data_IF_815910017835
#
_entry.id   IF_815910017835
#
_cell.length_a   1.000
_cell.length_b   1.000
_cell.length_c   1.000
_cell.angle_alpha   90.00
_cell.angle_beta   90.00
_cell.angle_gamma   90.00
#
_symmetry.space_group_name_H-M   'P 1'
#
loop_
_entity.id
_entity.type
_entity.pdbx_description
1 polymer ?
#
# COMPACT_ATOMS: atom_id res chain seq x y z
N UNK A 1 -14.11 21.45 5.19
CA UNK A 1 -13.96 20.83 5.07
C UNK A 1 -13.95 20.11 4.74
N UNK A 2 -13.05 20.47 4.34
CA UNK A 2 -13.16 19.68 3.65
C UNK A 2 -13.85 18.94 3.42
N UNK A 3 -13.19 19.20 2.79
CA UNK A 3 -13.30 18.14 2.81
C UNK A 3 -13.13 16.84 2.47
N UNK A 4 -13.28 16.56 2.51
CA UNK A 4 -12.61 15.58 2.59
C UNK A 4 -13.07 14.35 1.33
N UNK A 5 -13.22 15.12 0.77
CA UNK A 5 -14.05 13.93 0.09
C UNK A 5 -12.28 13.91 -0.99
N UNK A 6 -12.21 12.38 -0.66
CA UNK A 6 -11.12 11.52 -1.39
C UNK A 6 -11.33 11.78 -3.36
N UNK A 7 -10.27 11.90 -4.06
CA UNK A 7 -10.42 12.62 -5.17
C UNK A 7 -10.56 10.72 -5.71
N UNK A 8 -11.75 10.71 -6.95
CA UNK A 8 -12.12 9.26 -7.73
C UNK A 8 -10.77 8.51 -7.78
N UNK A 9 -9.51 8.75 -7.73
CA UNK A 9 -8.51 7.57 -8.52
C UNK A 9 -8.18 6.92 -7.36
N UNK A 10 -8.74 7.71 -6.02
CA UNK A 10 -7.72 7.04 -4.81
C UNK A 10 -9.39 6.11 -4.34
N UNK A 11 -10.35 6.04 -4.65
CA UNK A 11 -11.50 5.25 -4.90
C UNK A 11 -11.74 3.88 -5.96
N UNK A 12 -11.14 4.10 -6.93
CA UNK A 12 -11.19 3.05 -8.23
C UNK A 12 -9.88 2.13 -7.19
N UNK A 13 -9.62 1.09 -8.26
CA UNK A 13 -8.59 0.32 -7.88
C UNK A 13 -7.31 0.69 -8.26
N UNK A 14 -6.60 0.13 -7.42
CA UNK A 14 -4.78 0.69 -7.44
C UNK A 14 -4.27 1.01 -8.49
N UNK A 15 -3.04 1.53 -8.82
CA UNK A 15 -2.43 1.86 -10.23
C UNK A 15 -1.65 0.70 -10.37
N UNK A 16 -0.75 0.66 -11.45
CA UNK A 16 0.53 -0.51 -11.76
C UNK A 16 1.39 -0.37 -11.14
N UNK A 17 1.71 0.85 -10.63
CA UNK A 17 2.85 1.40 -10.13
C UNK A 17 2.64 1.04 -8.36
N UNK A 18 1.38 1.21 -7.85
CA UNK A 18 1.10 0.58 -6.47
C UNK A 18 0.77 -0.82 -6.40
N UNK A 19 0.32 -1.31 -7.53
CA UNK A 19 0.53 -3.18 -7.68
C UNK A 19 2.03 -3.90 -7.49
N UNK A 20 2.69 -3.19 -8.31
CA UNK A 20 4.26 -3.26 -8.70
C UNK A 20 5.36 -3.18 -7.10
N UNK A 21 4.73 -1.82 -6.43
CA UNK A 21 5.30 -1.40 -5.18
C UNK A 21 5.18 -2.48 -4.03
N UNK A 22 3.62 -2.99 -3.95
CA UNK A 22 3.48 -3.49 -2.83
C UNK A 22 3.58 -4.89 -2.48
N UNK A 23 3.55 -5.26 -4.40
CA UNK A 23 3.88 -6.76 -3.97
C UNK A 23 5.49 -6.74 -3.81
N UNK A 24 6.64 -6.01 -3.99
CA UNK A 24 7.82 -5.69 -3.56
C UNK A 24 7.72 -5.82 -2.44
N UNK A 25 7.04 -4.90 -1.63
CA UNK A 25 7.31 -4.10 -0.35
C UNK A 25 6.72 -5.85 0.41
N UNK A 26 5.63 -6.76 -0.10
CA UNK A 26 5.21 -7.49 1.00
C UNK A 26 6.24 -8.78 1.03
N UNK A 27 7.12 -9.00 -0.21
CA UNK A 27 7.56 -9.99 -0.42
C UNK A 27 8.81 -9.84 0.63
N UNK A 28 9.13 -8.46 0.56
CA UNK A 28 10.60 -8.12 1.71
C UNK A 28 10.01 -8.13 3.00
N UNK A 29 8.92 -7.98 3.48
CA UNK A 29 8.67 -7.91 4.93
C UNK A 29 8.36 -9.25 4.97
N UNK A 30 8.24 -10.29 4.39
CA UNK A 30 7.65 -11.65 4.13
C UNK A 30 6.70 -11.72 4.89
N UNK A 31 5.20 -11.37 4.12
CA UNK A 31 3.93 -10.88 4.37
C UNK A 31 3.22 -11.13 2.78
N UNK A 32 3.12 -11.88 2.52
CA UNK A 32 3.13 -11.57 0.77
C UNK A 32 1.45 -11.62 1.10
N UNK A 33 0.58 -11.94 2.33
CA UNK A 33 -0.61 -11.62 2.19
C UNK A 33 -1.52 -10.58 2.00
N UNK A 34 -0.25 -9.33 1.96
CA UNK A 34 -0.74 -7.70 2.01
C UNK A 34 -1.17 -7.37 0.88
N UNK A 35 -1.04 -8.05 -0.34
CA UNK A 35 -0.71 -7.90 -1.37
C UNK A 35 -2.34 -8.73 -1.91
N UNK A 36 -2.81 -7.74 -2.78
CA UNK A 36 -4.27 -8.62 -3.25
C UNK A 36 -4.25 -7.86 -4.33
N UNK A 37 -4.99 -8.43 -5.48
CA UNK A 37 -4.98 -7.50 -7.04
C UNK A 37 -6.37 -6.81 -6.95
N UNK A 38 -6.96 -7.19 -5.80
CA UNK A 38 -8.30 -6.17 -5.96
C UNK A 38 -8.81 -5.10 -5.03
N UNK A 39 -7.26 -4.55 -5.19
CA UNK A 39 -7.57 -3.38 -3.14
C UNK A 39 -7.61 -2.39 -4.32
N UNK A 40 -8.33 -1.31 -3.58
CA UNK A 40 -8.24 0.64 -3.94
C UNK A 40 -7.10 0.75 -4.11
N UNK A 41 -7.18 2.03 -4.92
CA UNK A 41 -5.87 2.96 -4.71
C UNK A 41 -5.64 3.44 -3.01
N UNK A 42 -6.32 3.37 -2.38
CA UNK A 42 -6.06 4.24 -1.03
C UNK A 42 -6.08 2.67 -0.33
N UNK A 43 -6.63 1.86 0.27
CA UNK A 43 -5.73 0.36 0.69
C UNK A 43 -4.88 0.03 0.23
N UNK A 44 -4.30 0.46 -0.88
CA UNK A 44 -2.84 -0.44 -1.53
C UNK A 44 -1.90 1.12 -0.61
N UNK A 45 -2.15 2.47 -1.07
CA UNK A 45 -1.21 3.33 -0.30
C UNK A 45 -1.05 2.98 1.21
N UNK A 46 -2.21 2.39 2.10
CA UNK A 46 -2.27 2.44 3.69
C UNK A 46 -1.63 0.98 3.55
N UNK A 47 -1.25 0.11 3.13
CA UNK A 47 -0.48 -1.03 3.10
C UNK A 47 0.67 -1.00 2.56
N UNK A 48 1.08 0.10 1.12
CA UNK A 48 2.31 -0.06 1.39
C UNK A 48 2.92 1.33 2.41
N UNK A 49 2.40 2.13 3.37
CA UNK A 49 3.09 2.77 4.63
C UNK A 49 3.52 1.67 5.42
N UNK A 50 2.15 0.99 5.84
CA UNK A 50 2.84 0.12 6.74
C UNK A 50 3.68 -0.81 6.50
N UNK A 51 4.15 -1.09 5.45
CA UNK A 51 4.94 -2.27 5.30
C UNK A 51 6.47 -1.48 5.53
N UNK A 52 6.48 -0.10 4.86
CA UNK A 52 7.78 0.08 4.41
C UNK A 52 7.98 0.54 6.38
N UNK A 53 6.96 0.84 7.30
CA UNK A 53 7.15 1.12 8.49
C UNK A 53 7.90 0.09 9.07
N UNK A 54 7.12 -1.42 8.83
CA UNK A 54 7.72 -2.35 9.76
C UNK A 54 9.20 -3.00 8.76
N UNK A 55 9.44 -2.57 7.78
CA UNK A 55 10.88 -2.68 7.10
C UNK A 55 12.18 -2.06 7.41
N UNK A 56 11.10 -0.65 7.96
CA UNK A 56 12.73 0.41 8.35
C UNK A 56 12.80 -0.26 10.14
N UNK A 57 11.62 -0.68 10.98
CA UNK A 57 11.99 -0.98 11.54
C UNK A 57 13.03 -1.85 12.36
N UNK A 58 12.77 -2.88 11.30
CA UNK A 58 13.28 -4.25 11.07
C UNK A 58 14.81 -4.10 11.00
N UNK A 59 15.49 -2.77 10.41
CA UNK A 59 16.61 -2.53 9.41
C UNK A 59 17.19 -1.08 10.63
N UNK A 60 16.07 -1.07 11.44
CA UNK A 60 17.03 0.09 12.45
C UNK A 60 17.62 -0.95 13.72
N UNK A 61 17.31 -2.34 13.88
CA UNK A 61 18.00 -2.94 15.45
C UNK A 61 18.94 -3.49 14.41
#
# INVERSE_FOLDING_TARGET
>A
MTYERYPDRLLGPMSRGQANTLRALAIEAYQPRQFAEKLTAEEAARRIEALRQEIELANSF
#
